data_IF_523718166125
#
_entry.id   IF_523718166125
#
_cell.length_a   1.000
_cell.length_b   1.000
_cell.length_c   1.000
_cell.angle_alpha   90.00
_cell.angle_beta   90.00
_cell.angle_gamma   90.00
#
_symmetry.space_group_name_H-M   'P 1'
#
loop_
_entity.id
_entity.type
_entity.pdbx_description
1 polymer ?
#
# COMPACT_ATOMS: atom_id res chain seq x y z
N UNK A 1 0.30 -15.20 29.31
CA UNK A 1 -0.94 -15.22 28.38
C UNK A 1 -0.75 -13.92 27.37
N UNK A 2 -0.25 -13.14 27.44
CA UNK A 2 -0.66 -11.96 26.05
C UNK A 2 0.39 -12.15 25.10
N UNK A 3 1.24 -12.75 24.88
CA UNK A 3 1.59 -13.04 23.25
C UNK A 3 0.92 -13.65 22.27
N UNK A 4 -0.22 -14.52 22.35
CA UNK A 4 -0.45 -15.04 21.36
C UNK A 4 -1.68 -14.56 20.57
N UNK A 5 -1.99 -13.13 20.96
CA UNK A 5 -3.15 -12.38 20.50
C UNK A 5 -2.20 -11.54 19.73
N UNK A 6 -1.19 -11.01 19.93
CA UNK A 6 -0.59 -10.86 18.57
C UNK A 6 -0.26 -11.41 17.55
N UNK A 7 0.59 -12.46 17.75
CA UNK A 7 1.15 -13.36 16.12
C UNK A 7 -0.60 -13.92 15.80
N UNK A 8 -1.33 -14.28 16.58
CA UNK A 8 -2.67 -14.57 15.66
C UNK A 8 -3.07 -13.02 14.96
N UNK A 9 -3.25 -12.29 15.45
CA UNK A 9 -3.66 -10.60 15.05
C UNK A 9 -2.27 -10.35 13.53
N UNK A 10 -1.14 -11.20 13.55
CA UNK A 10 0.13 -10.57 12.79
C UNK A 10 -0.13 -11.54 11.33
N UNK A 11 -1.10 -12.68 11.54
CA UNK A 11 -1.13 -13.78 10.46
C UNK A 11 -2.20 -13.50 9.41
N UNK A 12 -3.42 -12.84 10.66
CA UNK A 12 -4.87 -12.70 10.06
C UNK A 12 -3.86 -11.15 8.74
N UNK A 13 -3.81 -10.28 9.36
CA UNK A 13 -3.51 -9.14 8.73
C UNK A 13 -2.84 -9.36 7.54
N UNK A 14 -1.45 -10.39 7.59
CA UNK A 14 -0.70 -10.91 6.66
C UNK A 14 -1.36 -12.16 5.12
N UNK A 15 -2.78 -12.76 5.46
CA UNK A 15 -3.51 -13.22 5.06
C UNK A 15 -4.44 -11.96 4.00
N UNK A 16 -5.06 -11.28 4.44
CA UNK A 16 -5.33 -9.75 4.15
C UNK A 16 -4.64 -9.09 2.95
N UNK A 17 -3.37 -8.97 3.55
CA UNK A 17 -2.60 -8.39 2.81
C UNK A 17 -1.87 -9.08 1.55
N UNK A 18 -1.61 -10.49 1.28
CA UNK A 18 -1.67 -11.37 0.59
C UNK A 18 -2.79 -12.30 -0.31
N UNK A 19 -4.49 -11.48 -0.03
CA UNK A 19 -5.18 -11.26 -0.69
C UNK A 19 -5.25 -10.06 -1.76
N UNK A 20 -4.28 -10.08 -2.79
CA UNK A 20 -4.66 -9.43 -3.91
C UNK A 20 -4.92 -10.58 -5.02
N UNK A 21 -5.88 -11.11 -4.91
CA UNK A 21 -6.67 -11.95 -5.82
C UNK A 21 -7.41 -11.31 -7.25
N UNK A 22 -6.52 -11.28 -8.28
CA UNK A 22 -6.67 -11.35 -9.45
C UNK A 22 -5.92 -10.54 -10.61
N UNK A 23 -5.78 -9.20 -11.06
CA UNK A 23 -5.08 -8.59 -11.48
C UNK A 23 -3.92 -8.22 -11.47
N UNK A 24 -3.03 -7.91 -10.23
CA UNK A 24 -1.41 -7.95 -10.08
C UNK A 24 -0.87 -8.99 -10.50
N UNK A 25 -1.31 -9.93 -9.47
CA UNK A 25 -0.07 -11.71 -9.48
C UNK A 25 -0.11 -11.73 -11.20
N UNK A 26 -1.59 -11.67 -11.72
CA UNK A 26 -1.76 -12.20 -13.08
C UNK A 26 -0.98 -11.24 -14.12
N UNK A 27 -0.80 -10.18 -14.04
CA UNK A 27 -0.15 -9.32 -14.55
C UNK A 27 1.79 -9.05 -14.26
N UNK A 28 2.01 -9.61 -13.08
CA UNK A 28 3.52 -9.92 -12.79
C UNK A 28 3.75 -11.32 -13.48
N UNK A 29 2.75 -12.36 -13.72
CA UNK A 29 3.01 -13.67 -14.40
C UNK A 29 3.23 -12.96 -15.95
N UNK A 30 2.78 -12.04 -16.69
CA UNK A 30 2.55 -12.41 -17.79
C UNK A 30 4.04 -11.05 -18.37
N UNK A 31 3.70 -9.98 -17.38
CA UNK A 31 5.38 -9.06 -18.05
C UNK A 31 6.46 -10.33 -17.59
N UNK A 32 6.87 -11.44 -16.26
CA UNK A 32 8.15 -12.02 -16.15
C UNK A 32 8.24 -13.06 -17.54
N UNK A 33 6.86 -13.47 -18.47
CA UNK A 33 6.70 -14.32 -19.68
C UNK A 33 6.74 -13.76 -20.83
N UNK A 34 6.87 -11.86 -20.80
CA UNK A 34 7.59 -11.09 -22.03
C UNK A 34 8.44 -10.98 -21.44
N UNK A 35 9.22 -10.35 -20.84
CA UNK A 35 10.44 -9.71 -20.51
C UNK A 35 11.25 -10.66 -20.17
N UNK A 36 11.22 -11.86 -19.85
CA UNK A 36 12.18 -13.01 -19.38
C UNK A 36 12.52 -12.74 -17.44
N UNK A 37 13.18 -13.82 -17.04
CA UNK A 37 13.33 -14.01 -15.83
C UNK A 37 14.28 -12.64 -15.24
N UNK A 38 15.15 -12.48 -15.83
CA UNK A 38 15.96 -11.28 -15.67
C UNK A 38 15.13 -10.05 -15.06
N UNK A 39 14.15 -9.52 -15.66
CA UNK A 39 13.27 -8.31 -15.56
C UNK A 39 12.69 -8.42 -14.39
N UNK A 40 11.63 -9.77 -13.85
CA UNK A 40 11.27 -10.03 -13.32
C UNK A 40 11.80 -10.00 -11.45
N UNK A 41 12.96 -10.88 -11.93
CA UNK A 41 13.78 -10.59 -10.68
C UNK A 41 14.33 -9.26 -9.86
N UNK A 42 14.18 -8.38 -11.56
CA UNK A 42 14.96 -7.25 -10.37
C UNK A 42 13.90 -6.26 -10.48
N UNK A 43 12.56 -6.47 -10.48
CA UNK A 43 11.45 -5.84 -10.21
C UNK A 43 11.05 -6.28 -9.11
N UNK A 44 11.43 -7.69 -8.63
CA UNK A 44 11.11 -8.21 -7.18
C UNK A 44 11.49 -7.66 -6.17
N UNK A 45 12.93 -7.41 -6.23
CA UNK A 45 14.09 -7.07 -5.80
C UNK A 45 14.13 -5.71 -5.72
N UNK A 46 12.95 -4.61 -6.20
CA UNK A 46 13.26 -3.38 -6.33
C UNK A 46 11.72 -2.97 -5.33
N UNK A 47 10.75 -3.84 -5.14
CA UNK A 47 9.21 -3.74 -4.16
C UNK A 47 9.70 -4.38 -2.91
N UNK A 48 10.87 -5.13 -3.15
CA UNK A 48 11.26 -5.61 -1.30
C UNK A 48 11.90 -4.65 -1.43
N UNK A 49 13.08 -3.96 -1.69
CA UNK A 49 13.83 -2.88 -0.81
C UNK A 49 12.76 -1.41 -0.50
N UNK A 50 11.73 -1.14 -1.43
CA UNK A 50 10.92 -0.05 -1.49
C UNK A 50 9.62 -0.24 0.43
N UNK A 51 9.29 -1.49 0.45
CA UNK A 51 9.03 -2.19 1.23
C UNK A 51 9.73 -2.10 2.76
N UNK A 52 10.96 -2.32 2.47
CA UNK A 52 12.16 -2.58 3.77
C UNK A 52 12.77 -1.12 3.92
N UNK A 53 12.30 -0.24 3.11
CA UNK A 53 12.91 1.20 3.16
C UNK A 53 11.84 2.02 3.94
N UNK A 54 10.58 1.65 3.64
CA UNK A 54 9.37 2.32 4.15
C UNK A 54 9.01 1.91 5.39
N UNK A 55 9.37 0.61 5.67
CA UNK A 55 9.10 -0.20 7.41
C UNK A 55 10.46 0.41 8.53
N UNK A 56 11.69 0.97 7.63
CA UNK A 56 12.42 1.30 8.36
C UNK A 56 12.41 2.82 8.59
N UNK A 57 11.90 3.24 7.55
CA UNK A 57 11.17 4.73 8.16
C UNK A 57 10.26 5.03 8.99
N UNK A 58 9.17 4.12 9.08
CA UNK A 58 7.93 4.20 9.56
C UNK A 58 8.37 3.61 11.22
N UNK A 59 9.77 3.01 11.50
CA UNK A 59 9.85 2.12 12.41
C UNK A 59 10.76 3.16 13.66
N UNK A 60 11.84 3.78 12.61
CA UNK A 60 12.20 5.13 13.07
C UNK A 60 11.57 6.08 13.26
N UNK A 61 10.48 6.07 12.51
CA UNK A 61 9.63 7.68 12.96
C UNK A 61 8.63 7.71 14.19
N UNK A 62 7.94 6.16 14.37
CA UNK A 62 6.92 5.70 15.31
C UNK A 62 7.36 6.61 16.55
N UNK A 63 8.24 6.49 16.97
CA UNK A 63 8.07 6.82 18.48
C UNK A 63 8.03 8.59 18.33
N UNK A 64 8.47 9.17 17.90
CA UNK A 64 8.13 10.81 17.72
C UNK A 64 6.49 11.33 17.26
N UNK A 65 6.07 10.27 16.46
CA UNK A 65 4.59 9.92 15.66
C UNK A 65 3.90 9.84 17.11
N UNK A 66 4.40 9.22 17.42
CA UNK A 66 3.36 9.02 18.63
C UNK A 66 3.18 10.06 19.58
N UNK A 67 4.43 10.62 20.32
CA UNK A 67 4.26 12.40 21.19
C UNK A 67 3.31 12.76 20.55
N UNK A 68 3.37 13.40 19.01
CA UNK A 68 2.91 13.97 18.59
C UNK A 68 1.47 13.57 18.66
N UNK A 69 0.85 12.55 19.04
CA UNK A 69 0.02 12.04 18.17
C UNK A 69 -1.10 12.66 19.58
N UNK A 70 -0.66 11.95 20.81
CA UNK A 70 -0.77 12.16 21.90
C UNK A 70 -1.44 13.72 22.09
N UNK A 71 -0.55 14.74 21.43
CA UNK A 71 -0.98 16.03 21.81
C UNK A 71 -2.16 16.74 20.78
N UNK A 72 -1.93 16.39 19.36
CA UNK A 72 -3.45 15.95 18.45
C UNK A 72 -4.25 15.33 18.10
N UNK A 73 -4.56 14.40 19.09
CA UNK A 73 -5.51 13.32 18.66
C UNK A 73 -7.07 13.36 18.43
N UNK A 74 -6.95 15.04 18.62
CA UNK A 74 -8.51 15.44 18.37
C UNK A 74 -8.43 15.97 17.07
N UNK A 75 -7.95 16.65 16.55
CA UNK A 75 -7.96 17.28 15.15
C UNK A 75 -7.58 16.09 14.30
N UNK A 76 -6.49 14.95 14.53
CA UNK A 76 -6.46 14.05 13.84
C UNK A 76 -7.44 12.82 13.46
N UNK A 77 -8.36 12.57 14.40
CA UNK A 77 -9.36 11.37 14.41
C UNK A 77 -10.72 12.67 13.57
N UNK A 78 -10.90 13.69 13.94
CA UNK A 78 -12.25 14.06 13.63
C UNK A 78 -11.65 14.69 11.58
N UNK A 79 -10.42 15.09 11.45
CA UNK A 79 -10.42 15.65 10.18
C UNK A 79 -10.30 14.00 9.17
N UNK A 80 -9.55 12.76 9.68
CA UNK A 80 -9.72 11.47 9.49
C UNK A 80 -11.36 10.69 9.47
N UNK A 81 -11.75 10.88 9.85
CA UNK A 81 -13.20 10.23 9.82
C UNK A 81 -14.07 11.27 8.73
N UNK A 82 -13.94 12.59 9.15
CA UNK A 82 -14.54 13.39 8.34
C UNK A 82 -14.14 13.15 6.86
N UNK A 83 -13.14 13.05 6.71
CA UNK A 83 -12.59 13.37 5.16
C UNK A 83 -12.95 11.75 4.60
N UNK A 84 -12.69 10.53 5.35
CA UNK A 84 -13.56 9.53 4.94
C UNK A 84 -15.06 9.27 4.60
N UNK A 85 -15.54 10.25 5.45
CA UNK A 85 -16.79 10.52 5.90
C UNK A 85 -17.09 11.20 3.75
N UNK A 86 -16.41 12.05 3.62
CA UNK A 86 -16.91 12.61 3.08
C UNK A 86 -16.48 12.12 1.52
N UNK A 87 -15.77 10.72 1.64
CA UNK A 87 -15.18 10.38 0.63
C UNK A 87 -16.37 9.17 -0.06
N UNK A 88 -16.37 8.24 1.13
CA UNK A 88 -17.53 7.40 1.33
C UNK A 88 -18.81 8.28 0.81
N UNK A 89 -19.68 9.23 1.52
CA UNK A 89 -20.96 10.17 1.08
C UNK A 89 -20.75 10.39 -0.41
N UNK A 90 -19.53 11.09 -1.01
CA UNK A 90 -18.99 11.92 -2.67
C UNK A 90 -19.05 9.95 -3.10
N UNK A 91 -18.94 8.94 -2.71
CA UNK A 91 -18.95 7.56 -3.67
C UNK A 91 -20.57 6.86 -4.00
N UNK A 92 -21.10 7.86 -2.58
CA UNK A 92 -22.66 7.18 -2.66
C UNK A 92 -23.44 8.12 -3.51
N UNK A 93 -23.29 9.15 -3.34
CA UNK A 93 -23.94 10.64 -4.15
C UNK A 93 -23.85 10.33 -5.17
N UNK A 94 -22.39 9.84 -5.77
CA UNK A 94 -22.20 9.61 -7.49
C UNK A 94 -22.20 7.92 -7.34
N UNK A 95 -23.50 7.63 -7.15
CA UNK A 95 -24.27 6.45 -7.32
C UNK A 95 -23.72 5.77 -8.59
N UNK A 96 -23.51 4.46 -8.57
CA UNK A 96 -22.99 3.82 -9.99
C UNK A 96 -22.30 4.37 -10.84
N UNK A 97 -21.12 5.37 -10.92
CA UNK A 97 -19.90 4.25 -11.87
C UNK A 97 -18.70 3.77 -11.53
N UNK A 98 -19.51 2.83 -11.43
CA UNK A 98 -17.55 1.52 -10.91
C UNK A 98 -16.71 2.66 -11.07
N UNK A 99 -16.21 2.94 -10.25
CA UNK A 99 -14.66 3.39 -9.61
C UNK A 99 -14.09 1.73 -9.75
N UNK A 100 -13.86 0.88 -11.26
CA UNK A 100 -12.94 -0.16 -10.68
C UNK A 100 -11.54 0.40 -9.99
N UNK A 101 -11.24 -0.63 -8.93
CA UNK A 101 -10.15 -0.06 -8.30
C UNK A 101 -9.15 -0.96 -8.44
N UNK A 102 -8.58 -0.46 -9.82
CA UNK A 102 -7.34 -0.92 -10.41
C UNK A 102 -6.75 1.01 -10.71
N UNK A 103 -6.66 1.28 -9.23
CA UNK A 103 -6.05 2.74 -9.44
C UNK A 103 -5.57 2.63 -7.80
N UNK A 104 -4.50 2.96 -7.18
CA UNK A 104 -4.37 3.27 -6.44
C UNK A 104 -3.94 4.80 -6.40
N UNK A 105 -4.10 5.64 -5.93
CA UNK A 105 -3.81 6.60 -6.22
C UNK A 105 -2.36 7.35 -6.02
N UNK A 106 -1.40 7.76 -6.54
CA UNK A 106 -0.88 8.95 -6.40
C UNK A 106 1.03 8.50 -5.46
N UNK A 107 1.30 7.78 -6.22
CA UNK A 107 2.86 7.49 -6.37
C UNK A 107 3.53 7.59 -7.72
N UNK A 108 3.35 8.90 -8.25
CA UNK A 108 3.94 8.87 -9.23
C UNK A 108 4.96 9.94 -8.96
N UNK A 109 6.29 9.92 -9.83
CA UNK A 109 6.13 10.45 -11.31
C UNK A 109 6.61 9.26 -12.07
N UNK A 110 6.37 9.44 -13.21
CA UNK A 110 6.59 8.58 -15.05
C UNK A 110 7.82 8.87 -15.21
N UNK A 111 8.31 7.72 -15.49
CA UNK A 111 9.09 8.12 -17.18
C UNK A 111 10.93 7.91 -16.97
N UNK A 112 11.04 7.14 -16.28
CA UNK A 112 12.87 6.77 -16.06
C UNK A 112 13.22 6.01 -16.58
N UNK A 113 12.46 4.71 -17.02
CA UNK A 113 13.26 3.30 -17.07
C UNK A 113 13.34 2.99 -18.98
N UNK A 114 12.47 3.93 -19.88
CA UNK A 114 12.41 3.70 -20.82
C UNK A 114 14.23 3.82 -21.61
N UNK A 115 14.77 4.94 -21.52
CA UNK A 115 15.62 5.24 -22.20
C UNK A 115 16.73 5.49 -21.91
N UNK A 116 17.21 4.33 -20.58
CA UNK A 116 18.45 4.04 -20.12
C UNK A 116 19.09 2.77 -20.92
N UNK A 117 18.44 1.92 -21.52
CA UNK A 117 18.75 0.74 -21.93
C UNK A 117 18.21 0.20 -22.89
N UNK A 118 18.99 1.05 -24.33
CA UNK A 118 18.95 1.03 -25.49
C UNK A 118 20.60 1.52 -25.81
#
# INVERSE_FOLDING_TARGET
>A
MIFWAPLLSGIGFGFVVAAPVGPMSLLCMNRTLQQGFRAGLATGFGIALADAVYALVTVSAFKAVNDFTSAYALPLRLSGSLLLGLLGAKSLLRGESTPKPDSPAAAAPPTVCCHLFC
#
